data_IF_988715911107
#
_entry.id   IF_988715911107
#
_cell.length_a   1.000
_cell.length_b   1.000
_cell.length_c   1.000
_cell.angle_alpha   90.00
_cell.angle_beta   90.00
_cell.angle_gamma   90.00
#
_symmetry.space_group_name_H-M   'P 1'
#
loop_
_entity.id
_entity.type
_entity.pdbx_description
1 polymer ?
#
# COMPACT_ATOMS: atom_id res chain seq x y z
N UNK A 1 -12.19 -4.78 -13.02
CA UNK A 1 -10.90 -4.48 -12.66
C UNK A 1 -10.88 -4.32 -11.04
N UNK A 2 -11.63 -3.52 -10.06
CA UNK A 2 -11.95 -3.19 -9.11
C UNK A 2 -11.41 -4.90 -8.12
N UNK A 3 -12.74 -5.65 -8.22
CA UNK A 3 -12.15 -7.35 -8.21
C UNK A 3 -10.88 -8.16 -8.24
N UNK A 4 -10.80 -7.88 -9.08
CA UNK A 4 -8.97 -8.61 -9.91
C UNK A 4 -8.30 -8.01 -8.57
N UNK A 5 -8.11 -6.25 -8.58
CA UNK A 5 -6.93 -5.81 -7.86
C UNK A 5 -6.94 -6.28 -6.18
N UNK A 6 -8.21 -6.36 -5.87
CA UNK A 6 -8.23 -6.64 -4.54
C UNK A 6 -8.73 -8.50 -3.82
N UNK A 7 -8.47 -9.39 -4.83
CA UNK A 7 -8.31 -10.46 -5.24
C UNK A 7 -6.53 -10.45 -5.38
N UNK A 8 -5.91 -10.07 -5.77
CA UNK A 8 -4.49 -10.02 -5.57
C UNK A 8 -3.71 -9.59 -4.14
N UNK A 9 -4.21 -8.48 -3.80
CA UNK A 9 -3.85 -8.10 -2.65
C UNK A 9 -4.22 -8.90 -1.76
N UNK A 10 -5.47 -9.68 -1.85
CA UNK A 10 -5.62 -10.62 -0.70
C UNK A 10 -4.98 -12.08 -1.05
N UNK A 11 -4.21 -12.22 -2.08
CA UNK A 11 -3.14 -13.00 -1.81
C UNK A 11 -3.60 -13.83 -3.24
N UNK A 12 -4.97 -13.95 -3.62
CA UNK A 12 -5.34 -14.11 -5.43
C UNK A 12 -4.45 -14.75 -6.48
N UNK A 13 -3.77 -16.08 -6.85
CA UNK A 13 -3.16 -16.04 -7.65
C UNK A 13 -3.09 -16.89 -8.76
N UNK A 14 -3.98 -17.01 -9.62
CA UNK A 14 -4.75 -17.30 -10.60
C UNK A 14 -6.16 -16.27 -10.66
N UNK A 15 -6.88 -16.70 -11.94
CA UNK A 15 -8.22 -16.47 -12.52
C UNK A 15 -9.10 -16.87 -11.47
N UNK A 16 -9.28 -17.93 -11.27
CA UNK A 16 -10.40 -18.92 -10.07
C UNK A 16 -9.78 -18.31 -8.73
N UNK A 17 -8.88 -17.89 -8.22
CA UNK A 17 -8.71 -17.30 -6.96
C UNK A 17 -9.47 -16.34 -7.24
N UNK A 18 -9.61 -14.96 -8.13
CA UNK A 18 -10.32 -13.92 -8.59
C UNK A 18 -11.68 -14.46 -8.66
N UNK A 19 -12.08 -15.04 -8.94
CA UNK A 19 -13.24 -15.49 -9.12
C UNK A 19 -14.45 -16.17 -8.01
N UNK A 20 -13.08 -16.81 -6.86
CA UNK A 20 -13.51 -17.49 -5.40
C UNK A 20 -13.43 -16.66 -4.38
N UNK A 21 -12.64 -15.38 -4.85
CA UNK A 21 -12.77 -14.30 -4.22
C UNK A 21 -13.81 -13.35 -4.07
N UNK A 22 -14.64 -13.04 -5.32
CA UNK A 22 -15.46 -12.45 -5.89
C UNK A 22 -16.69 -13.58 -5.16
N UNK A 23 -17.22 -13.95 -5.11
CA UNK A 23 -18.17 -15.26 -4.71
C UNK A 23 -18.08 -14.86 -3.65
N UNK A 24 -17.26 -15.16 -2.61
CA UNK A 24 -16.74 -15.14 -1.08
C UNK A 24 -17.30 -13.67 -0.39
N UNK A 25 -17.12 -12.75 -1.48
CA UNK A 25 -16.81 -11.14 -0.93
C UNK A 25 -18.38 -10.45 -1.65
N UNK A 26 -18.96 -11.04 -2.46
CA UNK A 26 -19.96 -10.62 -3.44
C UNK A 26 -20.83 -9.86 -2.53
N UNK A 27 -21.08 -9.69 -0.74
CA UNK A 27 -22.44 -9.47 -0.34
C UNK A 27 -21.60 -7.76 -0.27
N UNK A 28 -20.01 -7.79 0.44
CA UNK A 28 -19.75 -6.80 0.65
C UNK A 28 -19.21 -6.18 -0.24
N UNK A 29 -18.95 -6.90 -1.75
CA UNK A 29 -18.64 -6.27 -2.56
C UNK A 29 -19.50 -5.19 -3.40
N UNK A 30 -21.17 -5.55 -2.94
CA UNK A 30 -22.08 -4.87 -3.41
C UNK A 30 -22.67 -3.84 -3.12
N UNK A 31 -22.06 -3.03 -1.60
CA UNK A 31 -22.15 -2.10 -0.73
C UNK A 31 -21.25 -0.86 -1.99
N UNK A 32 -20.43 -1.35 -2.80
CA UNK A 32 -19.90 -0.40 -3.55
C UNK A 32 -19.72 -0.41 -5.16
N UNK A 33 -20.29 -1.45 -5.52
CA UNK A 33 -19.83 -1.55 -6.71
C UNK A 33 -21.57 -2.40 -7.34
N UNK A 34 -21.32 -1.85 -8.64
CA UNK A 34 -23.15 -2.09 -9.30
C UNK A 34 -22.49 -3.86 -9.79
N UNK A 35 -22.98 -4.60 -9.37
CA UNK A 35 -22.77 -5.99 -10.06
C UNK A 35 -24.03 -6.46 -10.94
N UNK A 36 -24.59 -5.59 -11.37
CA UNK A 36 -25.84 -6.28 -12.26
C UNK A 36 -25.74 -7.45 -13.34
N UNK A 37 -25.09 -8.14 -13.00
CA UNK A 37 -24.62 -9.23 -13.88
C UNK A 37 -23.80 -10.12 -12.67
N UNK A 38 -23.78 -9.93 -11.27
CA UNK A 38 -23.12 -10.66 -10.58
C UNK A 38 -21.10 -10.70 -10.86
N UNK A 39 -20.88 -11.44 -10.30
CA UNK A 39 -19.29 -11.68 -10.27
C UNK A 39 -18.62 -12.20 -11.57
N UNK A 40 -17.82 -11.98 -11.84
CA UNK A 40 -17.12 -12.27 -13.53
C UNK A 40 -16.62 -13.62 -12.97
N UNK A 41 -16.81 -14.63 -14.09
CA UNK A 41 -16.17 -15.86 -13.83
C UNK A 41 -14.42 -15.26 -13.97
N UNK A 42 -13.72 -16.64 -14.01
CA UNK A 42 -12.18 -16.46 -14.07
C UNK A 42 -11.78 -16.44 -15.60
N UNK A 43 -12.93 -16.76 -16.58
CA UNK A 43 -12.95 -16.83 -18.16
C UNK A 43 -13.13 -15.53 -18.61
N UNK A 44 -13.72 -14.45 -17.94
CA UNK A 44 -14.07 -13.13 -17.86
C UNK A 44 -13.15 -12.14 -17.45
N UNK A 45 -12.40 -12.86 -16.36
CA UNK A 45 -11.23 -12.18 -16.40
C UNK A 45 -9.66 -12.12 -17.24
N UNK A 46 -9.55 -13.55 -17.60
CA UNK A 46 -8.94 -14.08 -18.31
C UNK A 46 -9.03 -12.73 -19.89
N UNK A 47 -10.30 -13.17 -20.84
CA UNK A 47 -10.66 -12.29 -21.80
C UNK A 47 -10.26 -11.22 -21.41
N UNK A 48 -10.76 -10.18 -20.25
CA UNK A 48 -10.47 -8.92 -20.14
C UNK A 48 -8.78 -8.67 -20.02
N UNK A 49 -7.91 -9.39 -19.46
CA UNK A 49 -6.41 -9.13 -19.14
C UNK A 49 -5.77 -10.04 -20.55
N UNK A 50 -6.91 -10.52 -20.99
CA UNK A 50 -5.83 -10.40 -22.21
C UNK A 50 -5.96 -9.57 -23.32
N UNK A 51 -6.87 -9.12 -23.53
CA UNK A 51 -7.17 -7.73 -24.35
C UNK A 51 -6.29 -6.64 -23.71
N UNK A 52 -5.73 -6.57 -22.66
CA UNK A 52 -5.43 -5.47 -21.98
C UNK A 52 -3.74 -5.50 -22.46
N UNK A 53 -3.39 -4.37 -23.02
CA UNK A 53 -1.77 -4.47 -23.10
C UNK A 53 -0.89 -4.22 -21.31
N UNK A 54 -0.51 -5.10 -20.85
CA UNK A 54 0.86 -5.59 -19.50
C UNK A 54 0.90 -4.23 -18.78
N UNK A 55 1.71 -3.54 -20.44
CA UNK A 55 2.73 -2.29 -19.78
C UNK A 55 1.69 -1.21 -19.56
N UNK A 56 0.59 -1.00 -20.25
CA UNK A 56 0.04 0.00 -20.00
C UNK A 56 -0.72 -0.33 -18.99
N UNK A 57 -1.21 -1.28 -18.15
CA UNK A 57 -2.18 -1.61 -17.14
C UNK A 57 -1.19 -1.59 -16.15
N UNK A 58 -0.15 -1.93 -16.06
CA UNK A 58 1.18 -1.50 -14.97
C UNK A 58 1.68 0.16 -14.20
N UNK A 59 1.71 1.10 -15.64
CA UNK A 59 1.39 2.31 -15.97
C UNK A 59 0.61 3.13 -15.24
N UNK A 60 -1.12 2.61 -15.43
CA UNK A 60 -2.15 3.23 -14.92
C UNK A 60 -1.91 2.69 -13.50
N UNK A 61 -1.47 1.35 -12.96
CA UNK A 61 -1.73 0.90 -11.61
C UNK A 61 -0.73 1.27 -10.67
N UNK A 62 0.73 1.67 -11.40
CA UNK A 62 1.18 2.76 -10.61
C UNK A 62 1.11 4.35 -10.15
N UNK A 63 0.63 4.94 -11.18
CA UNK A 63 0.13 6.03 -11.28
C UNK A 63 -0.83 6.51 -10.32
N UNK A 64 -1.88 4.99 -9.99
CA UNK A 64 -2.99 5.26 -9.33
C UNK A 64 -2.43 5.24 -8.07
N UNK A 65 -0.95 4.28 -7.32
CA UNK A 65 -0.47 3.87 -6.09
C UNK A 65 0.27 5.23 -5.57
N UNK A 66 0.67 5.82 -7.03
CA UNK A 66 1.08 7.23 -6.62
C UNK A 66 0.69 8.51 -6.33
N UNK A 67 -1.13 8.56 -6.39
CA UNK A 67 -1.83 9.14 -6.45
C UNK A 67 -1.84 9.07 -4.83
N UNK A 68 -2.05 7.79 -4.47
CA UNK A 68 -2.89 7.54 -2.79
C UNK A 68 -1.85 7.46 -2.39
N UNK A 69 -0.62 7.62 -2.42
CA UNK A 69 0.85 7.89 -1.64
C UNK A 69 1.14 9.72 -1.33
N UNK A 70 0.93 10.18 -2.27
CA UNK A 70 0.86 11.71 -2.25
C UNK A 70 -0.26 12.22 -1.15
N UNK A 71 -1.86 11.42 -1.33
CA UNK A 71 -2.91 11.95 -0.75
C UNK A 71 -2.25 11.75 1.23
N UNK A 72 -1.79 10.73 0.96
CA UNK A 72 -1.52 10.14 2.95
C UNK A 72 -0.53 10.90 3.32
N UNK A 73 -0.81 12.34 4.41
CA UNK A 73 0.17 12.84 5.00
C UNK A 73 1.22 12.40 6.09
N UNK A 74 1.34 10.88 6.21
CA UNK A 74 1.55 10.95 6.98
C UNK A 74 2.25 9.26 7.06
N UNK A 75 2.93 8.76 8.08
CA UNK A 75 4.46 8.32 8.28
C UNK A 75 3.68 6.62 7.68
N UNK A 76 4.61 6.08 6.56
CA UNK A 76 4.32 4.95 5.99
C UNK A 76 5.21 3.94 7.00
N UNK A 77 4.38 3.56 7.78
CA UNK A 77 4.62 2.26 8.55
C UNK A 77 4.22 1.14 8.00
N UNK A 78 5.76 0.68 7.58
CA UNK A 78 5.77 -1.12 7.14
C UNK A 78 5.03 -2.14 7.97
N UNK A 79 3.90 -2.67 7.19
CA UNK A 79 3.10 -3.82 7.81
C UNK A 79 3.77 -5.43 7.91
N UNK A 80 4.87 -5.29 6.46
CA UNK A 80 5.66 -6.11 6.68
C UNK A 80 6.45 -6.35 8.09
N UNK A 81 6.83 -7.28 8.83
CA UNK A 81 7.28 -7.30 10.05
C UNK A 81 8.94 -7.20 9.61
N UNK A 82 9.27 -6.62 8.86
CA UNK A 82 10.46 -6.57 8.47
C UNK A 82 10.71 -5.00 9.29
N UNK A 83 10.82 -4.73 10.44
CA UNK A 83 11.22 -3.55 10.77
C UNK A 83 12.73 -3.22 9.82
N UNK A 84 12.08 -1.78 9.60
CA UNK A 84 13.37 -1.03 8.85
C UNK A 84 14.84 -0.82 10.36
N UNK A 85 15.45 -1.59 10.36
CA UNK A 85 16.63 -1.67 10.96
C UNK A 85 17.57 -0.78 10.39
N UNK A 86 17.68 0.73 10.46
CA UNK A 86 18.87 1.67 10.22
C UNK A 86 18.21 2.65 9.24
N UNK A 87 16.95 3.14 9.24
CA UNK A 87 16.99 4.30 8.47
C UNK A 87 16.38 5.33 9.54
N UNK A 88 17.98 6.02 9.93
CA UNK A 88 17.86 7.13 10.53
C UNK A 88 17.15 8.29 9.79
N UNK A 89 16.11 8.42 10.35
CA UNK A 89 15.15 9.67 9.80
C UNK A 89 15.59 11.15 10.77
N UNK A 90 16.31 11.33 10.08
CA UNK A 90 17.03 12.53 10.43
C UNK A 90 15.59 13.72 10.21
N UNK A 91 15.14 13.98 11.54
CA UNK A 91 13.85 14.69 11.59
C UNK A 91 14.48 15.82 12.12
N UNK A 92 14.94 16.85 11.18
CA UNK A 92 15.09 18.40 11.38
C UNK A 92 14.08 19.00 12.09
N UNK A 93 14.53 19.18 13.80
CA UNK A 93 14.15 20.03 14.34
C UNK A 93 12.99 20.95 13.81
N UNK A 94 11.69 20.31 15.16
CA UNK A 94 11.13 21.38 16.25
C UNK A 94 10.55 21.04 17.64
N UNK A 95 11.88 20.78 18.85
CA UNK A 95 11.18 21.61 19.98
C UNK A 95 11.94 22.36 21.11
N UNK A 96 11.63 23.33 21.09
CA UNK A 96 12.45 24.39 22.23
C UNK A 96 12.27 23.97 23.47
N UNK A 97 13.10 23.15 24.36
CA UNK A 97 13.18 23.40 25.23
C UNK A 97 14.42 22.66 26.34
N UNK A 98 14.95 23.33 26.73
CA UNK A 98 16.03 23.80 28.14
C UNK A 98 17.50 23.68 27.17
N UNK A 99 18.02 25.30 26.95
CA UNK A 99 19.49 25.07 26.93
C UNK A 99 19.50 25.98 28.49
N UNK A 100 20.36 25.47 29.62
CA UNK A 100 21.44 26.15 30.67
C UNK A 100 21.61 24.95 31.31
N UNK A 101 23.18 24.34 31.56
CA UNK A 101 23.73 25.24 31.78
C UNK A 101 25.47 24.93 30.92
N UNK A 102 26.46 26.15 30.93
CA UNK A 102 27.71 26.02 30.79
C UNK A 102 28.69 26.29 31.64
N UNK A 103 29.58 25.95 31.95
CA UNK A 103 30.87 25.82 32.77
C UNK A 103 31.73 24.49 32.84
N UNK A 104 32.55 24.65 31.77
CA UNK A 104 33.65 25.46 31.64
C UNK A 104 35.02 24.78 32.63
N UNK A 105 36.06 24.65 32.66
CA UNK A 105 36.95 22.97 32.07
C UNK A 105 38.29 23.17 33.20
N UNK A 106 39.31 21.76 33.15
CA UNK A 106 39.88 21.76 33.73
C UNK A 106 40.37 21.11 35.21
N UNK A 107 40.36 19.85 35.40
CA UNK A 107 41.84 19.72 35.77
C UNK A 107 41.98 18.49 36.13
N UNK A 108 42.80 17.39 35.54
CA UNK A 108 43.20 15.94 36.16
C UNK A 108 42.89 15.01 36.70
N UNK A 109 42.69 14.10 36.22
CA UNK A 109 43.43 12.43 36.37
C UNK A 109 44.93 12.66 35.00
N UNK A 110 45.89 12.82 35.74
CA UNK A 110 47.36 13.17 34.59
C UNK A 110 47.50 14.44 34.80
#
# INVERSE_FOLDING_TARGET
MAIAILAVIAGAQGWEDMENYGIAKQEWLSEFLELPHGIPSDDTFRRVFERIDPKSLQKCLQKWVQSIMNSIQGEIIPIDGKTLRGLTIAIRDSLPYIRSQRGHPSRVWC
#
